data_IF_056785023585
#
_entry.id   IF_056785023585
#
_cell.length_a   1.000
_cell.length_b   1.000
_cell.length_c   1.000
_cell.angle_alpha   90.00
_cell.angle_beta   90.00
_cell.angle_gamma   90.00
#
_symmetry.space_group_name_H-M   'P 1'
#
loop_
_entity.id
_entity.type
_entity.pdbx_description
1 polymer ?
#
# COMPACT_ATOMS: atom_id res chain seq x y z
N UNK A 1 22.87 -1.52 8.20
CA UNK A 1 23.25 0.01 7.83
C UNK A 1 22.01 -0.04 6.53
N UNK A 2 20.76 0.25 6.87
CA UNK A 2 20.05 -0.08 5.05
C UNK A 2 20.69 1.57 3.99
N UNK A 3 21.27 1.07 2.95
CA UNK A 3 21.52 2.33 1.81
C UNK A 3 19.89 3.24 1.92
N UNK A 4 18.97 3.35 2.48
CA UNK A 4 18.09 3.97 1.81
C UNK A 4 18.27 5.10 3.17
N UNK A 5 17.23 6.15 2.70
CA UNK A 5 16.78 6.67 4.22
C UNK A 5 15.86 6.53 4.98
N UNK A 6 15.50 6.77 6.03
CA UNK A 6 14.72 6.07 7.12
C UNK A 6 13.34 6.22 6.89
N UNK A 7 13.14 7.49 6.36
CA UNK A 7 11.26 7.74 6.27
C UNK A 7 11.27 6.79 4.96
N UNK A 8 11.97 6.56 4.13
CA UNK A 8 11.60 6.04 2.99
C UNK A 8 11.44 4.37 2.66
N UNK A 9 12.65 3.98 3.85
CA UNK A 9 12.23 2.46 4.14
C UNK A 9 11.45 2.14 5.22
N UNK A 10 11.00 3.02 5.96
CA UNK A 10 9.75 3.29 6.52
C UNK A 10 8.04 3.16 5.72
N UNK A 11 7.99 3.84 4.63
CA UNK A 11 7.09 4.36 4.22
C UNK A 11 6.92 3.10 2.86
N UNK A 12 8.22 2.18 3.07
CA UNK A 12 7.92 1.31 1.90
C UNK A 12 7.44 0.03 3.08
N UNK A 13 8.26 -0.16 4.36
CA UNK A 13 7.88 -1.41 5.15
C UNK A 13 6.50 -0.63 5.36
N UNK A 14 6.18 0.12 5.51
CA UNK A 14 4.07 0.56 5.55
C UNK A 14 3.05 -0.38 4.59
N UNK A 15 3.93 0.39 3.30
CA UNK A 15 2.97 -0.20 2.36
C UNK A 15 2.96 -1.89 2.12
N UNK A 16 4.33 -2.46 2.26
CA UNK A 16 4.23 -4.04 2.49
C UNK A 16 3.54 -4.54 3.54
N UNK A 17 3.19 -4.20 4.52
CA UNK A 17 2.27 -4.46 5.85
C UNK A 17 0.87 -4.08 5.31
N UNK A 18 0.55 -3.14 4.52
CA UNK A 18 -0.94 -2.64 4.10
C UNK A 18 -1.03 -3.42 2.71
N UNK A 19 -0.78 -4.35 2.26
CA UNK A 19 -0.50 -4.78 0.81
C UNK A 19 -1.95 -5.55 0.92
N UNK A 20 -2.52 -6.20 1.47
CA UNK A 20 -3.82 -6.75 1.31
C UNK A 20 -4.71 -5.47 1.98
N UNK A 21 -4.69 -4.58 2.16
CA UNK A 21 -5.59 -2.95 2.74
C UNK A 21 -5.54 -2.67 0.87
N UNK A 22 -4.39 -2.61 0.63
CA UNK A 22 -4.36 -1.89 -0.64
C UNK A 22 -5.30 -2.90 -2.06
N UNK A 23 -5.12 -3.93 -1.70
CA UNK A 23 -5.82 -4.94 -2.55
C UNK A 23 -7.40 -4.69 -2.22
N UNK A 24 -7.89 -4.26 -1.20
CA UNK A 24 -9.31 -4.49 -0.81
C UNK A 24 -9.77 -2.93 -1.37
N UNK A 25 -8.94 -2.02 -1.10
CA UNK A 25 -9.62 -0.52 -1.22
C UNK A 25 -9.89 -0.26 -2.73
N UNK A 26 -8.85 -1.12 -3.66
CA UNK A 26 -8.39 -1.00 -5.24
C UNK A 26 -10.03 -1.32 -5.13
N UNK A 27 -10.70 -3.04 -4.79
CA UNK A 27 -11.81 -3.38 -5.30
C UNK A 27 -13.17 -2.60 -5.11
N UNK A 28 -12.72 -1.90 -3.23
CA UNK A 28 -14.03 -0.98 -3.18
C UNK A 28 -14.16 0.13 -4.19
N UNK A 29 -13.06 1.04 -4.09
CA UNK A 29 -13.36 2.37 -5.12
C UNK A 29 -14.15 1.66 -6.42
N UNK A 30 -13.38 0.47 -7.26
CA UNK A 30 -13.61 -0.10 -8.66
C UNK A 30 -15.10 -0.49 -8.46
N UNK A 31 -15.60 -1.13 -7.38
CA UNK A 31 -17.12 -1.37 -7.41
C UNK A 31 -18.00 -0.36 -6.93
N UNK A 32 -17.68 1.07 -5.86
CA UNK A 32 -17.85 2.05 -6.55
C UNK A 32 -18.33 3.06 -7.60
N UNK A 33 -17.26 3.05 -8.17
CA UNK A 33 -17.30 3.48 -9.30
C UNK A 33 -18.02 3.41 -10.73
N UNK A 34 -18.51 1.28 -10.20
CA UNK A 34 -19.49 0.86 -11.13
C UNK A 34 -20.93 1.19 -11.10
N UNK A 35 -20.53 1.06 -9.09
CA UNK A 35 -22.36 1.68 -8.81
C UNK A 35 -22.47 2.89 -9.46
N UNK A 36 -22.04 4.02 -9.39
CA UNK A 36 -22.06 5.79 -9.49
C UNK A 36 -22.59 5.70 -11.14
N UNK A 37 -21.78 4.83 -11.79
CA UNK A 37 -21.99 4.59 -13.59
C UNK A 37 -23.76 4.12 -13.82
N UNK A 38 -24.22 3.04 -13.01
CA UNK A 38 -25.00 2.37 -13.29
C UNK A 38 -26.27 3.45 -12.96
N UNK A 39 -25.89 4.23 -11.77
CA UNK A 39 -27.28 5.12 -11.22
C UNK A 39 -27.26 6.43 -11.62
N UNK A 40 -25.81 6.68 -12.48
CA UNK A 40 -26.21 7.90 -13.34
C UNK A 40 -26.93 7.64 -14.91
N UNK A 41 -26.74 6.53 -15.18
CA UNK A 41 -27.54 6.09 -16.61
C UNK A 41 -28.82 5.57 -16.28
N UNK A 42 -29.58 5.48 -15.04
CA UNK A 42 -31.32 5.68 -15.02
C UNK A 42 -31.38 6.88 -14.46
N UNK A 43 -30.75 8.08 -14.59
CA UNK A 43 -32.21 9.23 -14.71
C UNK A 43 -31.22 9.98 -16.25
N UNK A 44 -31.81 9.58 -16.75
CA UNK A 44 -32.42 10.40 -18.27
C UNK A 44 -34.02 9.62 -18.42
N UNK A 45 -34.98 9.51 -18.35
CA UNK A 45 -36.25 9.67 -19.28
C UNK A 45 -36.62 11.32 -18.94
N UNK A 46 -36.33 12.14 -19.11
CA UNK A 46 -36.67 13.49 -19.48
C UNK A 46 -36.56 14.35 -18.50
N UNK A 47 -35.89 15.62 -19.16
CA UNK A 47 -35.61 17.00 -18.60
C UNK A 47 -34.72 16.88 -17.37
N UNK A 48 -33.52 17.19 -17.62
CA UNK A 48 -32.65 17.89 -16.81
C UNK A 48 -31.55 18.46 -17.32
N UNK A 49 -31.04 19.63 -17.63
CA UNK A 49 -29.85 19.99 -17.91
C UNK A 49 -28.88 19.76 -17.19
N UNK A 50 -27.94 19.37 -17.94
CA UNK A 50 -25.94 19.12 -17.77
C UNK A 50 -25.76 19.86 -17.24
N UNK A 51 -25.68 19.92 -15.91
CA UNK A 51 -25.10 20.67 -14.36
C UNK A 51 -23.85 20.02 -14.49
N UNK A 52 -22.89 19.26 -15.14
CA UNK A 52 -21.90 18.92 -14.73
C UNK A 52 -20.99 19.76 -13.49
N UNK A 53 -21.08 19.34 -12.39
CA UNK A 53 -20.92 20.30 -11.32
C UNK A 53 -18.80 20.15 -11.45
N UNK A 54 -18.29 21.19 -11.21
CA UNK A 54 -16.63 21.01 -11.66
C UNK A 54 -16.39 19.82 -10.83
N UNK A 55 -16.79 20.08 -9.65
CA UNK A 55 -16.56 19.44 -7.96
C UNK A 55 -16.73 17.88 -8.25
N UNK A 56 -17.69 17.66 -9.00
CA UNK A 56 -17.81 16.09 -9.50
C UNK A 56 -17.15 15.60 -9.99
N UNK A 57 -16.61 16.14 -10.82
CA UNK A 57 -15.63 15.94 -12.29
C UNK A 57 -14.50 15.62 -11.33
N UNK A 58 -14.44 16.50 -10.62
CA UNK A 58 -12.62 16.52 -9.69
C UNK A 58 -12.59 15.66 -8.99
N UNK A 59 -13.41 15.11 -8.35
CA UNK A 59 -13.42 14.11 -7.29
C UNK A 59 -13.20 12.84 -7.92
N UNK A 60 -13.52 12.26 -9.40
CA UNK A 60 -13.83 11.30 -9.95
C UNK A 60 -12.17 11.21 -10.97
N UNK A 61 -11.47 12.52 -11.29
CA UNK A 61 -10.03 12.54 -11.88
C UNK A 61 -9.16 12.32 -10.20
N UNK A 62 -9.52 12.66 -8.99
CA UNK A 62 -8.72 12.39 -7.87
C UNK A 62 -8.69 10.79 -7.55
N UNK A 63 -9.20 10.21 -7.62
CA UNK A 63 -10.01 8.99 -7.19
C UNK A 63 -9.35 8.11 -8.07
N UNK A 64 -9.30 8.18 -9.89
CA UNK A 64 -8.35 7.72 -10.51
C UNK A 64 -6.93 7.41 -10.73
N UNK A 65 -6.45 8.76 -9.78
CA UNK A 65 -5.45 8.83 -9.90
C UNK A 65 -4.97 8.07 -8.50
N UNK A 66 -5.62 7.98 -7.39
CA UNK A 66 -5.11 7.54 -6.50
C UNK A 66 -5.12 5.88 -6.76
N UNK A 67 -6.16 5.45 -7.31
CA UNK A 67 -6.61 3.65 -8.01
C UNK A 67 -5.33 3.78 -8.75
N UNK A 68 -4.36 4.64 -9.20
CA UNK A 68 -3.46 4.13 -10.28
C UNK A 68 -1.94 4.29 -9.75
N UNK A 69 -2.07 5.01 -8.62
CA UNK A 69 -0.73 4.58 -7.68
C UNK A 69 -0.90 3.29 -6.70
N UNK A 70 -2.10 3.18 -6.28
CA UNK A 70 -2.25 1.72 -5.69
C UNK A 70 -2.33 0.47 -6.45
N UNK A 71 -2.55 0.46 -7.98
CA UNK A 71 -2.38 -0.23 -8.63
C UNK A 71 -0.65 -0.60 -8.91
N UNK A 72 -0.38 0.48 -9.35
CA UNK A 72 1.60 0.45 -9.49
C UNK A 72 2.18 -0.19 -8.07
N UNK A 73 1.79 0.00 -6.93
CA UNK A 73 2.06 -0.69 -6.03
C UNK A 73 2.05 -1.88 -5.60
N UNK A 74 0.64 -2.12 -6.01
CA UNK A 74 0.37 -3.93 -6.54
C UNK A 74 1.71 -4.51 -6.66
N UNK A 75 1.29 -3.93 -8.17
CA UNK A 75 1.97 -4.58 -9.25
C UNK A 75 3.97 -4.48 -8.95
N UNK A 76 4.24 -3.68 -7.94
CA UNK A 76 5.98 -3.29 -7.55
C UNK A 76 5.54 -5.10 -6.70
N UNK A 77 5.11 -5.00 -5.79
CA UNK A 77 4.79 -5.97 -4.90
C UNK A 77 5.27 -7.64 -5.30
N UNK A 78 3.80 -7.62 -6.53
CA UNK A 78 3.71 -8.45 -7.11
C UNK A 78 5.31 -9.03 -7.75
N UNK A 79 6.01 -8.14 -8.18
CA UNK A 79 6.49 -8.44 -9.43
C UNK A 79 8.16 -8.34 -7.90
N UNK A 80 7.89 -8.49 -7.26
CA UNK A 80 9.21 -8.47 -5.66
C UNK A 80 8.87 -10.24 -5.36
N UNK A 81 7.74 -10.25 -5.20
CA UNK A 81 6.90 -11.58 -4.66
C UNK A 81 7.57 -12.52 -5.48
N UNK A 82 7.49 -12.33 -7.04
CA UNK A 82 7.33 -13.56 -8.01
C UNK A 82 9.60 -13.56 -8.26
N UNK A 83 10.02 -12.30 -7.92
CA UNK A 83 11.62 -12.73 -8.04
C UNK A 83 12.19 -13.49 -6.98
N UNK A 84 11.55 -13.25 -5.51
CA UNK A 84 12.06 -13.99 -4.41
C UNK A 84 11.70 -15.33 -4.40
N UNK A 85 10.34 -15.98 -5.33
CA UNK A 85 9.67 -17.17 -5.16
C UNK A 85 10.59 -18.24 -5.00
N UNK A 86 10.32 -19.21 -3.89
CA UNK A 86 11.31 -20.00 -3.75
C UNK A 86 12.90 -20.22 -3.09
N UNK A 87 12.63 -18.66 -2.18
CA UNK A 87 14.08 -17.95 -1.80
C UNK A 87 13.99 -18.70 -0.90
N UNK A 88 14.57 -18.41 -0.14
CA UNK A 88 14.56 -17.77 1.91
C UNK A 88 14.33 -16.62 1.76
N UNK A 89 14.30 -15.73 1.23
CA UNK A 89 13.69 -14.19 1.52
C UNK A 89 12.36 -14.06 1.04
N UNK A 90 11.95 -14.79 -0.28
CA UNK A 90 10.37 -14.56 -0.52
C UNK A 90 10.15 -15.19 0.66
N UNK A 91 10.57 -16.40 1.20
CA UNK A 91 9.77 -17.12 2.05
C UNK A 91 9.59 -16.02 3.55
N UNK A 92 10.62 -15.11 3.89
CA UNK A 92 10.46 -14.27 4.97
C UNK A 92 9.69 -13.10 5.01
N UNK A 93 9.57 -12.90 3.35
CA UNK A 93 8.64 -11.50 2.50
C UNK A 93 7.24 -11.99 3.21
N UNK A 94 6.58 -13.44 2.73
CA UNK A 94 5.72 -13.86 3.35
C UNK A 94 4.98 -13.68 4.34
N UNK A 95 6.15 -14.53 5.29
CA UNK A 95 5.65 -14.61 6.79
C UNK A 95 6.09 -13.25 7.33
N UNK A 96 6.81 -12.35 7.46
CA UNK A 96 6.84 -11.35 7.93
C UNK A 96 5.82 -9.87 7.61
N UNK A 97 5.30 -10.35 6.19
CA UNK A 97 4.43 -9.01 6.04
C UNK A 97 3.15 -9.63 5.73
N UNK A 98 2.85 -10.68 5.34
CA UNK A 98 1.59 -11.24 4.98
C UNK A 98 1.09 -11.85 5.81
N UNK A 99 2.07 -12.79 6.85
CA UNK A 99 1.79 -13.48 7.82
C UNK A 99 1.55 -12.73 9.34
N UNK A 100 2.34 -11.90 9.34
CA UNK A 100 3.03 -10.31 10.02
C UNK A 100 3.37 -11.56 11.20
N UNK A 101 4.24 -12.43 11.36
CA UNK A 101 5.14 -13.24 12.30
C UNK A 101 6.16 -12.77 13.11
N UNK A 102 6.19 -12.74 14.19
CA UNK A 102 7.62 -12.43 14.85
C UNK A 102 8.64 -12.99 14.61
N UNK A 103 9.44 -11.96 14.76
CA UNK A 103 10.94 -11.99 13.77
C UNK A 103 11.98 -13.31 14.62
N UNK A 104 11.56 -13.40 15.92
CA UNK A 104 12.45 -14.67 16.48
C UNK A 104 11.97 -16.03 15.75
N UNK A 105 10.23 -16.31 15.76
CA UNK A 105 9.32 -17.25 15.11
C UNK A 105 10.06 -17.68 13.58
N UNK A 106 9.67 -16.47 12.73
CA UNK A 106 10.63 -16.03 11.75
C UNK A 106 12.30 -16.86 11.17
N UNK A 107 12.84 -16.48 12.47
CA UNK A 107 14.12 -16.75 12.43
C UNK A 107 14.56 -18.35 12.68
N UNK A 108 14.14 -18.68 13.62
CA UNK A 108 13.63 -20.34 14.30
C UNK A 108 13.11 -21.18 12.80
N UNK A 109 12.34 -20.56 12.10
CA UNK A 109 11.67 -21.28 11.35
C UNK A 109 12.15 -21.41 9.89
N UNK A 110 13.13 -20.13 9.54
CA UNK A 110 13.86 -20.22 8.31
C UNK A 110 15.24 -20.77 8.85
N UNK A 111 15.32 -21.40 10.20
CA UNK A 111 16.73 -21.59 10.68
C UNK A 111 17.96 -20.54 10.24
N UNK A 112 18.08 -19.28 10.18
CA UNK A 112 18.55 -18.29 9.58
C UNK A 112 19.22 -17.57 11.08
N UNK A 113 20.11 -16.77 11.67
CA UNK A 113 20.40 -15.76 12.45
C UNK A 113 19.73 -14.41 12.17
N UNK A 114 19.41 -13.67 13.42
CA UNK A 114 19.25 -12.68 13.97
C UNK A 114 19.66 -11.19 12.22
N UNK A 115 21.24 -11.29 12.54
CA UNK A 115 21.54 -10.68 11.45
C UNK A 115 21.55 -10.63 9.57
N UNK A 116 21.29 -11.98 9.39
CA UNK A 116 20.71 -12.56 7.87
C UNK A 116 19.53 -12.01 8.34
N UNK A 117 18.66 -12.13 9.00
CA UNK A 117 17.11 -11.50 8.84
C UNK A 117 17.04 -10.28 8.34
N UNK A 118 17.74 -9.57 9.22
CA UNK A 118 17.84 -7.83 8.89
C UNK A 118 18.32 -8.07 7.46
N UNK A 119 19.56 -8.25 6.87
CA UNK A 119 20.12 -8.27 5.97
C UNK A 119 19.15 -8.40 4.85
N UNK A 120 18.34 -9.74 4.66
CA UNK A 120 17.09 -10.26 3.77
C UNK A 120 16.32 -9.01 3.77
N UNK A 121 15.52 -8.20 5.11
CA UNK A 121 14.87 -7.77 4.78
C UNK A 121 15.07 -6.24 4.12
N UNK A 122 16.71 -5.66 4.84
CA UNK A 122 17.07 -4.60 4.15
C UNK A 122 17.22 -4.91 2.18
N UNK A 123 17.79 -6.07 1.81
CA UNK A 123 17.44 -6.39 0.19
C UNK A 123 15.94 -5.99 -0.13
N UNK A 124 15.10 -7.07 0.76
CA UNK A 124 13.94 -7.18 -0.15
C UNK A 124 13.37 -5.26 -0.28
N UNK A 125 13.84 -4.77 0.74
CA UNK A 125 13.24 -3.63 0.83
C UNK A 125 13.99 -1.91 -0.25
N UNK A 126 15.28 -2.75 -0.53
CA UNK A 126 16.19 -1.91 -1.42
C UNK A 126 15.60 -2.73 -2.79
N UNK A 127 15.20 -4.05 -3.27
CA UNK A 127 14.65 -3.97 -4.44
C UNK A 127 13.73 -3.41 -4.30
N UNK A 128 12.37 -3.44 -3.42
CA UNK A 128 11.27 -2.82 -3.96
C UNK A 128 11.36 -1.31 -4.18
N UNK A 129 12.01 -0.54 -3.81
CA UNK A 129 12.77 0.96 -3.52
C UNK A 129 13.41 0.92 -5.26
N UNK A 130 14.08 -0.28 -5.84
CA UNK A 130 14.45 0.23 -7.58
C UNK A 130 13.14 -0.28 -8.51
N UNK A 131 12.28 -1.14 -7.38
CA UNK A 131 11.22 -1.68 -8.33
C UNK A 131 10.43 0.20 -8.39
N UNK A 132 9.65 0.90 -7.41
CA UNK A 132 9.26 2.01 -7.00
C UNK A 132 10.01 2.93 -7.92
N UNK A 133 11.19 2.95 -8.46
CA UNK A 133 11.80 4.28 -9.49
C UNK A 133 10.87 3.95 -10.36
N UNK A 134 11.36 2.51 -11.04
CA UNK A 134 10.54 2.34 -12.43
C UNK A 134 9.39 2.55 -12.70
N UNK A 135 8.72 2.63 -11.63
CA UNK A 135 7.09 2.38 -12.01
C UNK A 135 6.60 4.17 -11.77
N UNK A 136 7.74 5.22 -11.63
CA UNK A 136 7.38 6.80 -11.25
C UNK A 136 7.01 6.83 -9.42
N UNK A 137 7.01 5.97 -9.25
CA UNK A 137 6.67 5.64 -7.59
C UNK A 137 7.65 6.29 -6.15
N UNK A 138 9.06 6.59 -7.01
CA UNK A 138 10.08 6.93 -5.79
C UNK A 138 10.55 7.89 -6.92
N UNK A 139 10.90 9.09 -6.60
CA UNK A 139 12.06 10.01 -7.20
C UNK A 139 13.30 9.78 -5.97
N UNK A 140 14.48 9.27 -6.78
CA UNK A 140 15.21 9.00 -5.37
C UNK A 140 16.14 10.44 -5.59
N UNK A 141 16.07 11.23 -6.67
CA UNK A 141 16.51 12.77 -6.37
C UNK A 141 16.06 13.71 -5.28
N UNK A 142 14.78 13.45 -5.27
CA UNK A 142 13.96 14.22 -4.63
C UNK A 142 13.15 13.52 -3.02
N UNK A 143 14.29 12.57 -3.16
CA UNK A 143 13.78 11.22 -1.96
C UNK A 143 12.10 11.60 -1.67
N UNK A 144 11.22 11.54 -2.41
CA UNK A 144 9.78 11.68 -2.33
C UNK A 144 9.25 10.52 -3.12
N UNK A 145 8.67 9.74 -2.44
CA UNK A 145 7.71 8.51 -2.34
C UNK A 145 6.33 8.67 -2.40
N UNK A 146 5.64 8.10 -3.59
CA UNK A 146 4.37 8.47 -3.39
C UNK A 146 3.16 7.07 -2.68
N UNK A 147 2.78 7.78 -1.60
CA UNK A 147 2.06 6.43 -0.49
C UNK A 147 0.49 6.41 -0.84
N UNK A 148 -0.24 5.89 -0.98
CA UNK A 148 -1.53 5.91 -1.01
C UNK A 148 -2.04 6.64 0.43
N UNK A 149 -3.03 8.00 -0.02
CA UNK A 149 -3.61 8.46 0.86
C UNK A 149 -4.23 8.01 2.09
N UNK A 150 -4.87 6.93 1.97
CA UNK A 150 -5.83 6.26 3.28
C UNK A 150 -4.42 5.54 3.78
N UNK A 151 -3.37 5.45 3.92
CA UNK A 151 -2.23 5.06 4.57
C UNK A 151 -1.33 6.18 5.29
N UNK A 152 -1.68 7.22 4.84
CA UNK A 152 -1.10 8.64 5.21
C UNK A 152 -2.27 9.18 6.98
N UNK A 153 -3.56 8.80 6.50
CA UNK A 153 -4.17 9.27 7.80
C UNK A 153 -4.39 8.25 8.97
N UNK A 154 -4.14 6.87 8.50
CA UNK A 154 -3.84 6.14 9.86
C UNK A 154 -2.30 6.65 10.93
N UNK A 155 -2.00 7.79 10.70
CA UNK A 155 -1.44 8.34 12.04
C UNK A 155 -2.44 9.08 12.76
N UNK A 156 -3.49 9.29 12.87
CA UNK A 156 -4.59 10.15 13.36
C UNK A 156 -5.53 9.22 14.27
N UNK A 157 -5.80 7.87 14.43
CA UNK A 157 -6.01 7.22 15.32
C UNK A 157 -5.31 6.39 16.58
N UNK A 158 -4.73 7.22 17.44
CA UNK A 158 -4.77 6.91 18.74
C UNK A 158 -6.16 7.49 19.07
N UNK A 159 -7.14 7.25 19.25
CA UNK A 159 -8.32 7.92 19.87
C UNK A 159 -8.15 7.00 20.99
N UNK A 160 -8.26 7.37 22.40
CA UNK A 160 -7.24 6.93 23.38
C UNK A 160 -8.67 5.77 24.21
N UNK A 161 -8.32 4.41 24.04
CA UNK A 161 -8.75 3.95 25.15
C UNK A 161 -8.27 4.29 26.31
N UNK A 162 -8.56 4.92 26.82
CA UNK A 162 -8.66 5.20 28.50
C UNK A 162 -9.92 4.72 29.35
N UNK A 163 -10.38 2.98 29.64
CA UNK A 163 -11.43 3.07 30.51
C UNK A 163 -11.19 3.61 31.69
N UNK A 164 -11.84 4.50 32.18
CA UNK A 164 -11.89 4.56 33.03
C UNK A 164 -13.36 4.01 34.04
N UNK A 165 -13.25 2.97 34.50
CA UNK A 165 -13.27 2.10 35.61
C UNK A 165 -13.67 3.02 37.02
N UNK A 166 -15.14 3.44 36.78
CA UNK A 166 -15.10 3.90 38.18
C UNK A 166 -16.02 2.94 39.28
N UNK A 167 -14.85 2.86 40.47
CA UNK A 167 -15.90 2.01 41.46
C UNK A 167 -16.91 2.18 42.49
#
# INVERSE_FOLDING_TARGET
MSMLDSNIYRAIEKILYHYFDIKHEIKAKEEEIMNCQKYGFKIDLGNAGYYSDPTATMAIKLCSKELEIMRKWIQVIDAAKEKFKGTGKGRLLEMRYFEELATDYICQKLFIERRTFYHWRDDIVVYIASLAVKYELYDPEKERIKIPAFLNTKSLKKCGTNKAIKS
#
